data_IF_290971423738
#
_entry.id   IF_290971423738
#
_cell.length_a   1.000
_cell.length_b   1.000
_cell.length_c   1.000
_cell.angle_alpha   90.00
_cell.angle_beta   90.00
_cell.angle_gamma   90.00
#
_symmetry.space_group_name_H-M   'P 1'
#
loop_
_entity.id
_entity.type
_entity.pdbx_description
1 polymer ?
#
# COMPACT_ATOMS: atom_id res chain seq x y z
N UNK A 1 19.08 -28.94 -58.99
CA UNK A 1 19.34 -27.48 -58.93
C UNK A 1 18.12 -27.30 -57.76
N UNK A 2 18.79 -27.91 -56.80
CA UNK A 2 19.47 -27.35 -55.48
C UNK A 2 18.17 -26.70 -54.15
N UNK A 3 18.85 -27.75 -53.73
CA UNK A 3 18.01 -28.00 -52.04
C UNK A 3 18.79 -27.01 -51.37
N UNK A 4 18.12 -25.66 -51.05
CA UNK A 4 18.70 -24.96 -49.72
C UNK A 4 17.61 -24.18 -48.90
N UNK A 5 16.72 -24.78 -48.04
CA UNK A 5 16.11 -24.04 -46.97
C UNK A 5 15.42 -24.89 -46.17
N UNK A 6 16.72 -26.25 -45.62
CA UNK A 6 16.17 -26.48 -44.51
C UNK A 6 17.34 -26.54 -43.23
N UNK A 7 17.98 -25.39 -43.25
CA UNK A 7 19.37 -25.83 -42.17
C UNK A 7 18.86 -24.13 -41.24
N UNK A 8 18.37 -23.18 -41.98
CA UNK A 8 17.82 -21.97 -40.76
C UNK A 8 17.21 -22.28 -39.78
N UNK A 9 16.14 -23.42 -39.57
CA UNK A 9 15.14 -23.75 -38.69
C UNK A 9 15.78 -24.21 -37.34
N UNK A 10 16.73 -24.86 -37.67
CA UNK A 10 17.32 -25.92 -36.21
C UNK A 10 18.54 -25.28 -35.62
N UNK A 11 18.86 -24.07 -36.13
CA UNK A 11 19.70 -23.56 -35.82
C UNK A 11 18.90 -22.69 -34.62
N UNK A 12 17.59 -21.92 -34.83
CA UNK A 12 17.10 -21.43 -33.75
C UNK A 12 16.36 -21.81 -32.88
N UNK A 13 16.21 -23.08 -32.73
CA UNK A 13 15.63 -23.82 -31.71
C UNK A 13 16.67 -24.50 -30.74
N UNK A 14 17.86 -24.68 -31.33
CA UNK A 14 19.40 -25.09 -30.11
C UNK A 14 19.21 -23.45 -29.77
N UNK A 15 19.36 -22.16 -30.19
CA UNK A 15 19.32 -21.21 -29.48
C UNK A 15 18.60 -20.49 -28.53
N UNK A 16 16.86 -21.29 -29.15
CA UNK A 16 16.52 -21.26 -27.58
C UNK A 16 16.32 -22.10 -26.43
N UNK A 17 16.80 -23.07 -27.18
CA UNK A 17 17.56 -24.12 -25.65
C UNK A 17 18.36 -23.97 -24.67
N UNK A 18 19.01 -23.50 -25.08
CA UNK A 18 20.46 -23.10 -24.72
C UNK A 18 20.29 -21.71 -23.84
N UNK A 19 19.42 -20.77 -24.18
CA UNK A 19 18.88 -19.56 -23.26
C UNK A 19 18.13 -20.10 -22.53
N UNK A 20 17.37 -20.84 -22.12
CA UNK A 20 16.55 -20.92 -20.79
C UNK A 20 17.38 -21.88 -20.37
N UNK A 21 18.51 -22.91 -20.56
CA UNK A 21 19.33 -23.85 -19.51
C UNK A 21 20.17 -23.26 -18.86
N UNK A 22 20.16 -21.86 -19.68
CA UNK A 22 21.56 -21.29 -19.01
C UNK A 22 20.37 -20.02 -17.39
N UNK A 23 19.60 -19.84 -18.25
CA UNK A 23 18.91 -19.11 -17.02
C UNK A 23 18.90 -19.48 -15.80
N UNK A 24 18.30 -20.81 -15.90
CA UNK A 24 17.94 -21.61 -15.02
C UNK A 24 19.48 -22.01 -13.94
N UNK A 25 20.74 -22.67 -14.85
CA UNK A 25 21.55 -22.71 -13.99
C UNK A 25 22.50 -21.71 -13.42
N UNK A 26 22.22 -20.80 -14.18
CA UNK A 26 22.85 -19.11 -13.41
C UNK A 26 21.75 -18.73 -12.24
N UNK A 27 20.57 -19.47 -11.65
CA UNK A 27 19.78 -19.13 -11.10
C UNK A 27 20.51 -19.70 -9.83
N UNK A 28 20.73 -20.89 -10.15
CA UNK A 28 20.84 -22.25 -9.06
C UNK A 28 22.44 -21.83 -8.84
N UNK A 29 23.15 -21.33 -9.69
CA UNK A 29 24.79 -20.79 -9.09
C UNK A 29 24.80 -19.52 -8.40
N UNK A 30 23.79 -18.66 -8.99
CA UNK A 30 23.73 -17.02 -7.69
C UNK A 30 23.64 -17.90 -6.53
N UNK A 31 22.11 -18.61 -6.69
CA UNK A 31 21.87 -18.71 -4.95
C UNK A 31 23.03 -19.70 -4.27
N UNK A 32 23.93 -20.22 -5.01
CA UNK A 32 25.20 -20.92 -4.23
C UNK A 32 26.27 -20.36 -3.64
N UNK A 33 26.38 -19.12 -4.38
CA UNK A 33 27.29 -17.86 -4.19
C UNK A 33 27.21 -17.07 -3.28
N UNK A 34 25.64 -16.93 -3.04
CA UNK A 34 25.15 -15.37 -2.04
C UNK A 34 25.34 -16.49 -0.61
N UNK A 35 25.73 -17.51 -0.37
CA UNK A 35 26.44 -18.16 1.01
C UNK A 35 24.27 -18.28 2.00
N UNK A 36 23.64 -17.93 1.47
CA UNK A 36 22.29 -17.96 1.94
C UNK A 36 21.86 -19.51 2.28
N UNK A 37 22.08 -19.70 3.97
CA UNK A 37 21.34 -20.15 4.80
C UNK A 37 20.37 -20.51 4.40
N UNK A 38 19.67 -21.76 3.58
CA UNK A 38 18.22 -22.42 3.22
C UNK A 38 17.99 -22.48 4.45
N UNK A 39 17.80 -22.11 5.27
CA UNK A 39 17.20 -22.93 6.74
C UNK A 39 15.92 -23.75 6.35
N UNK A 40 15.68 -24.39 6.99
CA UNK A 40 14.42 -25.31 6.64
C UNK A 40 13.39 -24.00 6.33
N UNK A 41 12.81 -24.44 5.28
CA UNK A 41 11.58 -23.49 4.82
C UNK A 41 10.41 -23.49 5.85
N UNK A 42 10.88 -22.69 7.09
CA UNK A 42 9.87 -22.47 8.22
C UNK A 42 8.33 -23.11 7.91
N UNK A 43 7.93 -23.83 7.85
CA UNK A 43 6.26 -24.27 7.34
C UNK A 43 5.51 -23.02 8.20
N UNK A 44 4.89 -22.64 7.12
CA UNK A 44 3.53 -21.08 7.78
C UNK A 44 2.42 -21.79 7.07
N UNK A 45 1.42 -21.42 7.62
CA UNK A 45 0.08 -21.51 6.64
C UNK A 45 -0.74 -20.34 7.51
N UNK A 46 -0.22 -19.23 7.88
CA UNK A 46 -0.90 -17.79 8.08
C UNK A 46 0.09 -17.01 7.51
N UNK A 47 -0.71 -15.96 6.82
CA UNK A 47 -0.05 -14.82 6.64
C UNK A 47 -0.49 -13.29 7.15
N UNK A 48 0.33 -12.48 7.53
CA UNK A 48 0.93 -11.59 8.45
C UNK A 48 0.69 -10.19 7.42
N UNK A 49 -0.06 -9.48 7.02
CA UNK A 49 0.25 -8.23 6.48
C UNK A 49 -0.10 -7.47 7.50
N UNK A 50 0.35 -6.09 7.33
CA UNK A 50 0.76 -4.81 8.68
C UNK A 50 0.56 -3.82 7.38
N UNK A 51 -0.55 -2.60 7.98
CA UNK A 51 -1.17 -1.35 7.49
C UNK A 51 -0.63 -0.60 8.60
N UNK A 52 0.21 0.48 8.52
CA UNK A 52 0.45 1.48 9.28
C UNK A 52 0.86 2.36 8.57
N UNK A 53 0.55 3.88 9.65
CA UNK A 53 0.74 4.54 9.26
C UNK A 53 -0.44 5.55 8.25
N UNK A 54 -0.29 6.39 7.54
CA UNK A 54 -1.02 7.21 6.66
C UNK A 54 -1.40 6.29 5.29
N UNK A 55 -2.38 5.62 4.91
CA UNK A 55 -3.08 5.13 3.56
C UNK A 55 -2.81 5.93 2.50
N UNK A 56 -1.95 5.89 1.77
CA UNK A 56 -2.26 6.32 0.42
C UNK A 56 -1.88 5.42 -0.47
N UNK A 57 -1.84 6.04 -1.91
CA UNK A 57 -1.13 5.15 -3.36
C UNK A 57 0.57 5.48 -3.02
N UNK A 58 0.37 6.89 -3.25
CA UNK A 58 1.70 6.87 -3.58
C UNK A 58 2.71 7.34 -1.99
N UNK A 59 3.82 6.63 -1.95
CA UNK A 59 4.97 7.94 -0.88
C UNK A 59 5.02 9.00 -1.49
N UNK A 60 5.13 10.03 -0.89
CA UNK A 60 5.59 11.35 -1.02
C UNK A 60 6.77 11.19 -1.18
N UNK A 61 7.41 12.69 -2.20
CA UNK A 61 9.06 12.32 -2.17
C UNK A 61 9.69 12.07 -0.97
N UNK A 62 10.93 11.10 -1.07
CA UNK A 62 11.73 10.78 -0.06
C UNK A 62 12.38 12.50 0.66
N UNK A 63 12.04 12.79 1.61
CA UNK A 63 12.38 13.84 2.41
C UNK A 63 13.80 13.30 3.61
N UNK A 64 14.72 13.91 3.28
CA UNK A 64 15.87 13.34 4.41
C UNK A 64 14.92 13.42 5.64
N UNK A 65 14.19 14.15 6.14
CA UNK A 65 13.71 14.28 7.23
C UNK A 65 12.54 13.48 7.25
N UNK A 66 12.25 12.63 6.33
CA UNK A 66 11.13 11.96 6.77
C UNK A 66 11.72 10.37 6.55
N UNK A 67 11.52 9.18 8.08
CA UNK A 67 11.68 8.38 8.26
C UNK A 67 11.34 7.15 7.15
N UNK A 68 11.72 5.74 6.98
CA UNK A 68 11.51 4.75 6.16
C UNK A 68 10.24 4.82 5.93
N UNK A 69 9.41 5.51 4.70
CA UNK A 69 7.71 5.55 4.68
C UNK A 69 7.66 3.71 4.75
N UNK A 70 6.14 3.66 5.56
CA UNK A 70 5.66 3.21 5.14
C UNK A 70 5.18 2.08 3.79
N UNK A 71 4.62 0.90 3.84
CA UNK A 71 4.29 0.50 2.79
C UNK A 71 3.08 1.56 1.77
N UNK A 72 3.36 1.75 0.56
CA UNK A 72 1.81 1.70 -0.09
C UNK A 72 0.96 1.03 -0.09
N UNK A 73 -0.85 1.40 -0.60
CA UNK A 73 -1.50 0.72 -0.59
C UNK A 73 -1.60 0.08 -1.83
N UNK A 74 -1.14 0.09 -2.74
CA UNK A 74 -0.36 -0.96 -3.56
C UNK A 74 0.46 -1.76 -3.16
N UNK A 75 1.52 -1.34 -2.59
CA UNK A 75 2.28 -2.24 -1.77
C UNK A 75 1.50 -3.88 -0.64
N UNK A 76 0.78 -3.13 0.10
CA UNK A 76 -0.25 -3.70 1.02
C UNK A 76 -1.13 -4.52 -0.03
N UNK A 77 -1.57 -4.28 -1.02
CA UNK A 77 -2.70 -5.20 -1.93
C UNK A 77 -1.68 -6.57 -2.26
N UNK A 78 -0.64 -5.91 -3.23
CA UNK A 78 0.57 -7.18 -3.41
C UNK A 78 0.97 -7.86 -2.51
N UNK A 79 0.85 -7.84 -1.08
CA UNK A 79 1.23 -8.61 -0.01
C UNK A 79 -0.28 -9.23 0.36
N UNK A 80 -1.38 -9.19 0.18
CA UNK A 80 -2.62 -9.88 0.22
C UNK A 80 -2.68 -10.65 -0.94
N UNK A 81 -2.68 -10.09 -2.47
CA UNK A 81 -2.81 -11.34 -3.77
C UNK A 81 -1.69 -12.62 -3.40
N UNK A 82 -0.49 -11.89 -3.15
CA UNK A 82 0.65 -12.68 -2.96
C UNK A 82 0.77 -14.20 -1.46
N UNK A 83 -0.12 -13.34 -0.80
CA UNK A 83 -0.44 -14.38 0.24
C UNK A 83 -1.67 -15.39 -0.18
N UNK A 84 -2.72 -15.40 -1.13
CA UNK A 84 -3.67 -15.78 -1.63
C UNK A 84 -3.22 -16.37 -2.45
N UNK A 85 -2.52 -16.33 -3.28
CA UNK A 85 -1.73 -17.29 -4.61
C UNK A 85 -0.51 -18.10 -3.73
N UNK A 86 -0.65 -18.31 -2.37
CA UNK A 86 0.54 -19.14 -2.12
C UNK A 86 -0.02 -20.32 -1.12
N UNK A 87 0.47 -21.63 -2.19
CA UNK A 87 -0.68 -22.69 -1.76
C UNK A 87 -0.50 -23.44 0.08
N UNK A 88 0.70 -22.65 0.43
CA UNK A 88 1.15 -22.88 1.86
C UNK A 88 0.37 -21.95 3.06
N UNK A 89 -0.60 -20.81 2.17
CA UNK A 89 -1.74 -19.86 3.16
C UNK A 89 -2.49 -20.23 3.07
N UNK A 90 -3.17 -20.74 4.71
CA UNK A 90 -4.41 -20.79 4.42
C UNK A 90 -5.67 -19.93 5.38
N UNK A 91 -4.52 -18.78 5.82
CA UNK A 91 -5.60 -17.63 6.34
C UNK A 91 -4.68 -16.94 6.39
N UNK A 92 -5.38 -15.27 6.87
CA UNK A 92 -4.63 -13.78 6.55
C UNK A 92 -5.08 -13.51 7.97
N UNK A 93 -3.96 -12.98 8.49
CA UNK A 93 -4.08 -11.52 9.33
C UNK A 93 -3.84 -10.37 9.04
N UNK A 94 -4.39 -9.32 9.06
CA UNK A 94 -4.12 -8.14 8.53
C UNK A 94 -4.10 -7.48 9.86
N UNK A 95 -2.62 -6.76 10.30
CA UNK A 95 -2.42 -5.99 11.36
C UNK A 95 -2.85 -4.76 11.11
N UNK A 96 -3.38 -3.50 12.19
CA UNK A 96 -3.80 -2.45 11.60
C UNK A 96 -3.85 -1.26 13.19
N UNK A 97 -2.33 -0.34 12.21
CA UNK A 97 -1.96 0.49 13.26
C UNK A 97 -2.24 1.87 12.12
N UNK A 98 -3.05 2.39 12.09
CA UNK A 98 -3.24 3.68 11.08
C UNK A 98 -4.47 4.56 11.62
N UNK A 99 -4.40 5.70 10.80
CA UNK A 99 -5.53 7.08 11.16
C UNK A 99 -6.23 6.89 9.99
N UNK A 100 -5.97 5.60 8.86
CA UNK A 100 -6.60 5.92 7.34
C UNK A 100 -5.72 6.82 6.68
N UNK A 101 -6.90 7.26 5.36
CA UNK A 101 -6.26 8.24 4.32
C UNK A 101 -7.11 8.21 3.21
N UNK A 102 -6.45 8.13 1.98
CA UNK A 102 -7.36 8.05 0.97
C UNK A 102 -8.24 6.68 0.70
N UNK A 103 -9.50 7.12 -0.06
CA UNK A 103 -10.22 6.39 0.01
C UNK A 103 -9.78 5.31 -0.63
N UNK A 104 -10.02 5.57 -2.20
CA UNK A 104 -9.83 4.60 -2.87
C UNK A 104 -8.55 3.58 -2.70
N UNK A 105 -7.34 4.13 -1.98
CA UNK A 105 -6.38 2.66 -1.30
C UNK A 105 -6.64 2.28 -0.06
N UNK A 106 -7.97 2.74 0.29
CA UNK A 106 -8.24 2.27 1.49
C UNK A 106 -9.28 0.94 1.12
N UNK A 107 -10.29 0.94 0.16
CA UNK A 107 -11.24 0.31 -0.30
C UNK A 107 -9.96 -0.77 -1.16
N UNK A 108 -9.20 -0.08 -1.65
CA UNK A 108 -8.09 -1.33 -2.81
C UNK A 108 -7.90 -2.67 -2.18
N UNK A 109 -7.36 -1.89 -0.53
CA UNK A 109 -6.76 -3.04 0.22
C UNK A 109 -8.14 -3.89 0.95
N UNK A 110 -9.03 -3.55 1.20
CA UNK A 110 -10.61 -3.88 1.91
C UNK A 110 -10.98 -5.13 0.56
N UNK A 111 -11.10 -4.33 -0.46
CA UNK A 111 -11.27 -5.16 -1.34
C UNK A 111 -10.35 -6.63 -1.49
N UNK A 112 -8.58 -6.28 -1.59
CA UNK A 112 -7.99 -7.72 -1.47
C UNK A 112 -8.15 -8.52 -0.59
N UNK A 113 -8.65 -8.29 1.10
CA UNK A 113 -8.87 -8.70 2.07
C UNK A 113 -9.90 -9.42 2.09
N UNK A 114 -10.96 -9.07 1.66
CA UNK A 114 -12.49 -9.55 1.57
C UNK A 114 -12.70 -10.62 0.35
N UNK A 115 -11.84 -10.47 -0.52
CA UNK A 115 -11.13 -11.44 -1.57
C UNK A 115 -10.35 -12.55 -1.31
N UNK A 116 -9.46 -12.57 -0.32
CA UNK A 116 -8.70 -13.85 0.43
C UNK A 116 -9.77 -15.29 0.33
N UNK A 117 -8.94 -16.34 -0.31
CA UNK A 117 -9.48 -17.97 0.02
C UNK A 117 -9.14 -17.95 1.31
N UNK A 118 -9.77 -18.30 2.50
CA UNK A 118 -9.50 -18.24 3.94
C UNK A 118 -9.96 -17.26 4.78
N UNK A 119 -9.97 -18.06 5.92
CA UNK A 119 -10.44 -17.18 7.19
C UNK A 119 -9.45 -15.54 7.44
N UNK A 120 -10.17 -14.54 7.64
CA UNK A 120 -9.61 -13.28 7.59
C UNK A 120 -9.95 -12.80 8.90
N UNK A 121 -8.95 -12.38 9.79
CA UNK A 121 -8.52 -11.78 10.76
C UNK A 121 -7.92 -10.19 10.88
N UNK A 122 -9.04 -9.01 10.82
CA UNK A 122 -8.01 -8.00 11.33
C UNK A 122 -8.01 -7.31 12.75
N UNK A 123 -6.35 -6.97 13.42
CA UNK A 123 -6.30 -6.72 14.50
C UNK A 123 -5.29 -5.53 14.80
N UNK A 124 -6.43 -4.91 15.09
CA UNK A 124 -6.28 -3.22 15.71
C UNK A 124 -5.38 -3.14 16.93
N UNK A 125 -3.87 -2.88 16.58
CA UNK A 125 -3.02 -2.76 17.75
C UNK A 125 -3.18 -1.47 18.41
N UNK A 126 -2.62 -0.42 17.78
CA UNK A 126 -3.12 0.82 18.92
C UNK A 126 -4.02 1.92 17.87
N UNK A 127 -4.23 1.56 17.12
CA UNK A 127 -5.09 2.49 16.03
C UNK A 127 -5.80 1.83 14.87
N UNK A 128 -6.99 1.88 14.68
CA UNK A 128 -7.88 1.40 13.61
C UNK A 128 -8.70 2.10 13.31
N UNK A 129 -8.50 3.63 12.44
CA UNK A 129 -9.15 4.54 11.99
C UNK A 129 -9.99 5.23 10.65
N UNK A 130 -10.99 5.74 10.47
CA UNK A 130 -11.11 6.05 8.84
C UNK A 130 -10.88 5.00 8.01
N UNK A 131 -9.96 4.78 7.23
CA UNK A 131 -9.43 4.23 6.12
C UNK A 131 -9.29 2.36 7.15
N UNK A 132 -8.55 2.80 7.96
CA UNK A 132 -8.05 1.48 8.72
C UNK A 132 -9.07 0.48 8.95
N UNK A 133 -10.74 1.49 9.36
CA UNK A 133 -12.07 0.64 10.20
C UNK A 133 -12.35 -0.06 8.45
N UNK A 134 -11.86 1.40 7.38
CA UNK A 134 -12.63 0.22 5.99
C UNK A 134 -11.88 -0.46 5.70
N UNK A 135 -10.73 -0.53 5.82
CA UNK A 135 -10.10 -2.00 5.54
C UNK A 135 -10.13 -3.05 6.53
N UNK A 136 -10.23 -3.02 7.48
CA UNK A 136 -11.25 -3.94 8.69
C UNK A 136 -12.44 -4.55 8.35
N UNK A 137 -13.45 -3.59 8.10
CA UNK A 137 -14.71 -4.21 7.39
C UNK A 137 -14.72 -5.08 6.41
N UNK A 138 -13.70 -5.59 5.36
CA UNK A 138 -13.32 -6.72 4.97
C UNK A 138 -12.85 -7.61 5.25
N UNK A 139 -12.84 -7.82 6.54
CA UNK A 139 -12.16 -9.29 7.18
C UNK A 139 -13.24 -9.63 7.87
N UNK A 140 -13.00 -11.00 7.90
CA UNK A 140 -14.71 -11.68 8.41
C UNK A 140 -14.56 -11.71 10.26
N UNK A 141 -13.34 -11.11 10.82
CA UNK A 141 -13.16 -11.07 12.44
C UNK A 141 -12.30 -9.77 12.61
N UNK A 142 -13.17 -8.33 13.28
CA UNK A 142 -11.82 -7.01 13.81
C UNK A 142 -11.82 -7.83 15.42
N UNK A 143 -10.47 -7.78 15.76
CA UNK A 143 -9.54 -8.02 17.18
C UNK A 143 -9.43 -6.29 17.67
N UNK A 144 -9.74 -6.46 19.06
CA UNK A 144 -8.75 -5.28 19.38
C UNK A 144 -8.37 -4.67 20.83
N UNK A 145 -7.22 -4.55 21.42
CA UNK A 145 -7.01 -4.18 22.56
C UNK A 145 -7.96 -3.76 23.46
N UNK A 146 -8.04 -3.40 24.86
CA UNK A 146 -8.95 -2.69 25.92
C UNK A 146 -8.48 -1.33 25.57
N UNK A 147 -7.43 -0.79 25.28
CA UNK A 147 -7.33 0.76 24.78
C UNK A 147 -6.37 0.67 23.46
N UNK A 148 -6.73 0.47 22.45
CA UNK A 148 -6.69 0.62 20.96
C UNK A 148 -8.18 1.47 20.70
N UNK A 149 -7.62 2.28 19.73
CA UNK A 149 -8.49 3.82 19.37
C UNK A 149 -9.36 3.12 18.08
N UNK A 150 -10.15 3.01 17.75
CA UNK A 150 -10.94 2.14 16.60
C UNK A 150 -12.89 3.10 16.47
N UNK A 151 -12.63 2.97 15.41
CA UNK A 151 -13.75 3.71 14.79
C UNK A 151 -13.42 4.54 13.48
N UNK A 152 -14.00 6.08 13.83
CA UNK A 152 -14.12 7.54 13.01
C UNK A 152 -14.35 6.95 11.67
N UNK A 153 -15.64 6.27 11.58
CA UNK A 153 -16.59 5.71 10.11
C UNK A 153 -17.13 7.47 9.74
N UNK A 154 -16.29 7.93 9.38
CA UNK A 154 -16.21 9.02 8.65
C UNK A 154 -15.66 9.95 7.50
N UNK A 155 -16.03 10.99 6.55
CA UNK A 155 -15.50 11.31 5.58
C UNK A 155 -15.00 12.84 6.12
N UNK A 156 -13.56 13.52 5.77
CA UNK A 156 -13.59 14.84 5.94
C UNK A 156 -12.75 15.06 4.30
N UNK A 157 -13.50 16.99 4.01
CA UNK A 157 -12.51 16.99 3.21
C UNK A 157 -12.37 19.19 3.44
N UNK A 158 -10.85 19.39 3.30
CA UNK A 158 -10.61 20.21 3.40
C UNK A 158 -9.76 20.99 1.98
N UNK A 159 -9.80 22.52 2.78
CA UNK A 159 -9.55 23.17 1.65
C UNK A 159 -8.61 24.83 2.60
N UNK A 160 -7.44 25.09 2.19
CA UNK A 160 -7.06 26.36 2.74
C UNK A 160 -8.04 27.55 2.01
N UNK A 161 -8.25 28.75 2.72
CA UNK A 161 -8.48 29.83 2.32
C UNK A 161 -7.43 30.97 2.37
N UNK A 162 -6.77 30.89 0.91
CA UNK A 162 -5.38 31.93 1.03
C UNK A 162 -6.05 33.35 0.65
N UNK A 163 -7.08 33.18 0.41
CA UNK A 163 -7.58 34.87 -0.17
C UNK A 163 -7.09 36.21 0.23
N UNK A 164 -8.04 36.16 1.81
CA UNK A 164 -7.22 37.22 2.30
C UNK A 164 -5.95 37.48 2.48
N UNK A 165 -5.09 36.74 2.74
CA UNK A 165 -3.83 36.69 2.53
C UNK A 165 -2.93 37.29 1.40
N UNK A 166 -3.19 37.01 0.24
CA UNK A 166 -2.83 37.48 -0.79
C UNK A 166 -3.40 38.73 -0.76
N UNK A 167 -4.45 39.19 -0.80
CA UNK A 167 -5.10 40.30 -1.12
C UNK A 167 -4.25 41.38 0.03
N UNK A 168 -3.46 41.06 1.14
CA UNK A 168 -2.96 41.86 2.73
C UNK A 168 -1.23 41.71 1.55
N UNK A 169 -0.73 40.95 0.70
CA UNK A 169 0.44 40.78 -0.13
C UNK A 169 0.76 41.48 -1.60
N UNK A 170 -0.65 42.32 -1.63
CA UNK A 170 -1.09 42.54 -3.06
C UNK A 170 -0.51 41.25 -4.18
N UNK A 171 -1.06 40.71 -3.82
CA UNK A 171 -1.34 39.16 -5.07
C UNK A 171 -2.48 39.55 -5.55
N UNK A 172 -2.62 39.70 -6.78
CA UNK A 172 -3.34 39.47 -7.85
C UNK A 172 -3.44 37.86 -8.16
N UNK A 173 -5.08 37.44 -8.00
CA UNK A 173 -5.22 36.02 -8.68
C UNK A 173 -6.48 36.03 -9.82
N UNK A 174 -5.51 35.97 -11.35
CA UNK A 174 -6.47 35.90 -12.71
C UNK A 174 -6.61 34.40 -12.96
N UNK A 175 -7.91 34.11 -13.32
CA UNK A 175 -8.49 32.54 -13.40
C UNK A 175 -8.91 32.66 -14.69
N UNK A 176 -8.92 31.52 -15.48
CA UNK A 176 -9.52 31.53 -16.79
C UNK A 176 -9.88 29.85 -16.39
N UNK A 177 -11.60 29.72 -16.52
CA UNK A 177 -11.79 28.34 -16.36
C UNK A 177 -12.87 28.07 -17.51
N UNK A 178 -13.07 26.95 -17.63
CA UNK A 178 -14.43 26.21 -18.44
C UNK A 178 -15.03 25.59 -18.19
N UNK A 179 -16.25 25.52 -17.58
CA UNK A 179 -17.22 24.75 -16.76
C UNK A 179 -17.43 25.34 -14.90
N UNK A 180 -18.63 25.67 -14.89
CA UNK A 180 -19.32 26.21 -13.49
C UNK A 180 -18.37 25.92 -12.40
N UNK A 181 -17.98 24.26 -12.01
CA UNK A 181 -17.82 24.22 -10.78
C UNK A 181 -15.85 23.95 -10.84
N UNK A 182 -15.14 24.08 -12.05
CA UNK A 182 -13.65 23.51 -12.30
C UNK A 182 -12.83 24.27 -11.15
N UNK A 183 -13.14 25.57 -10.65
CA UNK A 183 -12.19 25.90 -9.27
C UNK A 183 -12.71 25.99 -8.08
N UNK A 184 -13.86 25.41 -7.95
CA UNK A 184 -14.61 25.12 -6.60
C UNK A 184 -13.46 24.83 -5.61
N UNK A 185 -12.35 24.10 -5.92
CA UNK A 185 -11.56 24.01 -4.78
C UNK A 185 -10.54 24.69 -4.76
N UNK A 186 -9.97 26.01 -5.23
CA UNK A 186 -9.06 26.67 -5.42
C UNK A 186 -8.87 27.35 -3.93
N UNK A 187 -7.25 27.82 -3.68
CA UNK A 187 -7.69 28.21 -2.45
C UNK A 187 -7.56 29.91 -2.23
N UNK A 188 -7.06 30.35 -3.58
CA UNK A 188 -7.24 32.03 -3.90
C UNK A 188 -8.29 32.53 -4.36
N UNK A 189 -9.59 32.10 -3.76
CA UNK A 189 -11.16 33.03 -4.44
C UNK A 189 -11.83 32.34 -3.22
N UNK A 190 -12.69 32.93 -2.77
CA UNK A 190 -13.89 32.59 -1.54
C UNK A 190 -14.46 32.12 -2.57
N UNK A 191 -15.47 31.35 -1.47
CA UNK A 191 -16.29 29.95 -2.04
C UNK A 191 -17.34 30.26 -1.89
N UNK A 192 -18.25 29.97 -3.26
CA UNK A 192 -19.70 30.32 -3.28
C UNK A 192 -20.76 29.63 -2.73
N UNK A 193 -21.66 29.80 -2.29
CA UNK A 193 -22.72 28.58 -1.81
C UNK A 193 -23.06 27.01 -2.43
N UNK A 194 -23.18 27.32 -4.01
CA UNK A 194 -23.22 26.51 -4.74
C UNK A 194 -22.18 25.28 -4.59
N UNK A 195 -21.02 26.03 -4.75
CA UNK A 195 -19.79 25.59 -4.64
C UNK A 195 -19.50 24.60 -3.90
N UNK A 196 -19.66 25.41 -2.45
CA UNK A 196 -20.09 23.96 -1.36
C UNK A 196 -20.58 23.66 -0.99
N UNK A 197 -21.79 23.46 -1.55
CA UNK A 197 -23.36 22.56 -1.68
C UNK A 197 -22.26 21.50 -2.31
N UNK A 198 -21.72 21.89 -3.74
CA UNK A 198 -21.45 20.53 -4.53
C UNK A 198 -20.24 20.61 -3.80
N UNK A 199 -19.09 20.65 -3.08
CA UNK A 199 -18.40 20.01 -2.75
C UNK A 199 -18.67 19.21 -1.58
N UNK A 200 -19.72 19.42 -0.30
CA UNK A 200 -20.22 18.94 0.81
C UNK A 200 -21.18 17.18 -0.21
N UNK A 201 -21.64 17.61 -1.53
CA UNK A 201 -22.39 16.75 -2.02
C UNK A 201 -21.22 15.29 -2.29
N UNK A 202 -19.92 15.46 -2.55
CA UNK A 202 -18.89 14.58 -2.71
C UNK A 202 -18.63 14.20 -1.44
N UNK A 203 -18.25 14.73 -0.01
CA UNK A 203 -18.15 14.29 0.87
C UNK A 203 -19.16 13.47 1.61
N UNK A 204 -20.63 14.31 1.35
CA UNK A 204 -21.87 12.94 1.62
C UNK A 204 -21.93 11.43 0.66
N UNK A 205 -21.53 12.04 -0.30
CA UNK A 205 -21.51 10.62 -1.13
C UNK A 205 -20.48 9.36 -0.80
N UNK A 206 -19.32 9.73 -0.19
CA UNK A 206 -18.24 9.08 0.16
C UNK A 206 -18.42 8.49 1.74
N UNK A 207 -19.07 9.20 2.29
CA UNK A 207 -19.92 9.26 3.68
C UNK A 207 -20.77 7.64 3.62
N UNK A 208 -21.69 8.06 2.75
CA UNK A 208 -22.69 7.04 2.84
C UNK A 208 -21.91 6.05 2.03
N UNK A 209 -21.35 5.47 1.25
CA UNK A 209 -20.37 4.42 0.91
C UNK A 209 -19.72 3.87 2.08
N UNK A 210 -19.32 4.65 2.56
CA UNK A 210 -18.64 4.61 3.92
C UNK A 210 -19.54 3.57 4.97
N UNK A 211 -20.73 4.01 4.90
CA UNK A 211 -21.58 3.80 5.86
C UNK A 211 -21.83 2.36 5.64
N UNK A 212 -22.57 1.90 4.21
CA UNK A 212 -22.89 1.12 2.99
C UNK A 212 -21.94 -0.64 3.44
N UNK A 213 -20.67 0.23 3.06
CA UNK A 213 -19.45 -0.91 3.86
C UNK A 213 -19.41 -1.41 4.82
N UNK A 214 -19.14 -0.51 5.72
CA UNK A 214 -19.32 -1.00 7.25
C UNK A 214 -20.32 -2.21 7.74
N UNK A 215 -21.74 -1.40 6.99
CA UNK A 215 -22.95 -2.08 7.43
C UNK A 215 -22.92 -3.45 6.76
N UNK A 216 -22.49 -3.71 5.40
CA UNK A 216 -22.27 -5.24 5.00
C UNK A 216 -21.58 -5.81 5.36
N UNK A 217 -19.84 -5.38 6.00
CA UNK A 217 -19.14 -5.82 6.32
C UNK A 217 -19.19 -6.93 7.73
N UNK A 218 -20.10 -5.94 8.75
CA UNK A 218 -20.09 -5.94 9.81
C UNK A 218 -21.40 -6.31 10.22
N UNK A 219 -21.91 -6.24 9.67
CA UNK A 219 -23.66 -6.69 10.00
C UNK A 219 -24.47 -5.89 11.02
N UNK A 220 -24.09 -4.63 10.53
CA UNK A 220 -24.72 -3.48 11.47
C UNK A 220 -25.29 -2.55 10.68
N UNK A 221 -26.88 -2.10 11.47
CA UNK A 221 -27.69 -1.18 10.47
C UNK A 221 -26.86 -0.35 10.62
N UNK A 222 -27.06 0.36 9.47
CA UNK A 222 -26.75 1.85 8.66
C UNK A 222 -27.04 2.92 9.38
N UNK A 223 -27.91 3.23 10.42
CA UNK A 223 -28.70 4.24 11.45
C UNK A 223 -27.63 4.08 12.89
N UNK A 224 -27.33 2.96 13.17
CA UNK A 224 -26.25 2.52 14.12
C UNK A 224 -25.06 3.39 14.03
N UNK A 225 -24.36 2.87 12.73
CA UNK A 225 -23.36 3.48 12.12
C UNK A 225 -23.05 5.08 12.14
N UNK A 226 -24.29 5.57 11.97
CA UNK A 226 -24.36 6.93 11.49
C UNK A 226 -24.53 7.35 13.12
N UNK A 227 -25.15 6.71 14.12
CA UNK A 227 -25.22 7.41 15.51
C UNK A 227 -23.66 7.65 16.20
N UNK A 228 -22.86 6.88 15.80
CA UNK A 228 -21.51 6.70 15.96
C UNK A 228 -20.38 8.24 15.76
N UNK A 229 -21.55 8.90 14.80
CA UNK A 229 -20.96 10.68 14.23
C UNK A 229 -19.12 10.16 14.16
N UNK A 230 -18.86 9.72 13.57
CA UNK A 230 -17.25 9.11 13.63
C UNK A 230 -16.30 9.98 14.66
N UNK A 231 -17.28 9.12 15.84
CA UNK A 231 -16.35 9.19 17.03
C UNK A 231 -15.39 8.16 16.62
N UNK A 232 -14.21 8.15 17.48
CA UNK A 232 -13.05 7.14 17.54
C UNK A 232 -13.80 6.38 19.41
N UNK A 233 -13.28 5.41 19.76
CA UNK A 233 -13.85 4.94 20.49
C UNK A 233 -12.75 4.06 21.28
N UNK A 234 -12.17 3.84 22.97
CA UNK A 234 -11.43 2.51 23.21
C UNK A 234 -12.07 1.28 22.75
N UNK A 235 -10.57 0.03 22.48
CA UNK A 235 -11.68 -1.53 22.42
C UNK A 235 -12.75 -1.71 22.92
N UNK A 236 -12.88 -1.38 24.25
CA UNK A 236 -13.87 -2.00 25.34
C UNK A 236 -15.51 -1.35 24.66
N UNK A 237 -15.05 -0.09 24.57
CA UNK A 237 -16.21 1.16 24.03
C UNK A 237 -16.86 0.39 22.93
N UNK A 238 -15.86 0.29 21.95
CA UNK A 238 -15.92 -0.25 20.62
C UNK A 238 -16.65 -1.54 20.09
N UNK A 239 -15.99 -2.54 21.18
CA UNK A 239 -16.70 -3.85 21.65
C UNK A 239 -18.26 -4.09 22.13
N UNK A 240 -18.89 -3.06 22.92
CA UNK A 240 -19.80 -2.60 23.46
C UNK A 240 -20.92 -2.37 22.43
N UNK A 241 -20.34 -1.62 21.33
CA UNK A 241 -21.05 -0.74 20.20
C UNK A 241 -21.05 -1.71 19.38
N UNK A 242 -20.33 -3.00 18.91
CA UNK A 242 -20.44 -3.90 17.59
C UNK A 242 -19.72 -3.82 16.81
N UNK A 243 -18.73 -2.47 16.97
CA UNK A 243 -17.32 -2.04 16.07
C UNK A 243 -16.15 -3.33 16.00
N UNK A 244 -16.16 -4.05 17.25
CA UNK A 244 -15.09 -5.08 17.39
C UNK A 244 -15.85 -6.26 18.00
N UNK A 245 -15.18 -7.14 17.17
CA UNK A 245 -15.93 -8.84 17.78
C UNK A 245 -15.26 -9.31 19.09
N UNK A 246 -14.12 -8.63 19.05
CA UNK A 246 -13.47 -9.68 20.83
C UNK A 246 -12.46 -8.60 20.37
N UNK A 247 -11.81 -8.94 22.01
CA UNK A 247 -11.18 -8.14 23.02
C UNK A 247 -9.84 -9.30 22.80
N UNK A 248 -8.59 -8.90 22.65
CA UNK A 248 -7.77 -9.62 22.96
C UNK A 248 -6.27 -8.82 22.92
N UNK A 249 -5.06 -9.53 22.96
CA UNK A 249 -3.75 -9.27 22.31
C UNK A 249 -3.58 -10.31 21.30
N UNK A 250 -2.10 -10.28 20.71
CA UNK A 250 -1.97 -10.93 19.37
C UNK A 250 -1.81 -12.50 19.60
N UNK A 251 -1.45 -12.70 20.97
CA UNK A 251 -1.37 -14.06 21.40
C UNK A 251 -2.65 -14.70 21.39
N UNK A 252 -3.90 -14.04 22.30
CA UNK A 252 -5.32 -14.54 21.98
C UNK A 252 -5.62 -14.40 20.54
N UNK A 253 -5.51 -13.52 19.57
CA UNK A 253 -5.84 -13.86 17.53
C UNK A 253 -5.36 -15.02 17.32
N UNK A 254 -3.82 -15.36 17.85
CA UNK A 254 -3.28 -16.51 16.91
C UNK A 254 -4.11 -17.63 17.58
N UNK A 255 -4.52 -17.69 18.97
CA UNK A 255 -4.99 -18.70 19.73
C UNK A 255 -6.71 -18.76 18.23
N UNK A 256 -7.32 -17.89 18.52
CA UNK A 256 -8.40 -17.87 17.37
C UNK A 256 -8.06 -18.06 16.20
N UNK A 257 -6.91 -17.67 15.50
CA UNK A 257 -6.45 -18.53 14.02
C UNK A 257 -6.44 -20.14 14.39
N UNK A 258 -5.81 -20.73 15.17
CA UNK A 258 -5.56 -22.15 15.92
C UNK A 258 -7.08 -22.77 15.38
N UNK A 259 -7.85 -22.03 16.22
CA UNK A 259 -9.48 -22.16 16.18
C UNK A 259 -9.99 -22.82 14.80
N UNK A 260 -9.72 -21.15 13.94
CA UNK A 260 -10.72 -21.30 12.85
C UNK A 260 -9.63 -22.71 11.33
N UNK A 261 -8.32 -22.56 11.77
CA UNK A 261 -7.38 -23.17 10.80
C UNK A 261 -7.90 -25.18 11.08
N UNK A 262 -7.65 -25.10 12.39
CA UNK A 262 -7.98 -26.46 13.62
C UNK A 262 -6.75 -26.85 13.87
N UNK A 263 -5.35 -26.26 13.45
CA UNK A 263 -4.05 -26.50 13.77
C UNK A 263 -3.94 -24.93 14.32
N UNK A 264 -2.38 -25.30 14.80
CA UNK A 264 -1.75 -24.13 14.91
C UNK A 264 -1.09 -23.40 14.18
N UNK A 265 -1.44 -21.96 14.41
CA UNK A 265 -1.18 -20.79 13.20
C UNK A 265 1.07 -20.89 13.08
N UNK A 266 1.24 -20.75 11.75
CA UNK A 266 2.56 -20.62 12.01
C UNK A 266 2.78 -19.00 10.62
N UNK A 267 2.78 -18.10 11.09
CA UNK A 267 2.39 -16.51 11.07
C UNK A 267 3.59 -16.36 10.26
N UNK A 268 3.63 -16.10 9.06
CA UNK A 268 4.74 -15.54 8.36
C UNK A 268 4.53 -14.19 8.23
N UNK A 269 5.37 -13.07 7.97
CA UNK A 269 5.15 -11.73 7.99
C UNK A 269 5.47 -11.93 6.48
N UNK A 270 4.57 -10.97 5.48
CA UNK A 270 4.31 -10.69 4.38
C UNK A 270 5.20 -8.98 3.89
N UNK A 271 6.14 -9.09 3.32
CA UNK A 271 6.59 -7.99 2.77
C UNK A 271 6.86 -7.19 1.36
N UNK A 272 6.93 -6.25 1.12
CA UNK A 272 6.78 -5.60 -0.32
C UNK A 272 7.96 -6.36 -0.60
N UNK A 273 7.83 -6.97 -1.95
CA UNK A 273 9.34 -7.16 -2.84
C UNK A 273 10.50 -5.95 -2.95
N UNK A 274 10.85 -5.41 -2.02
CA UNK A 274 11.92 -4.27 -2.72
C UNK A 274 12.73 -4.45 -2.97
N UNK A 275 12.91 -3.84 -4.67
CA UNK A 275 14.25 -4.40 -5.51
C UNK A 275 15.56 -4.40 -4.84
N UNK A 276 16.25 -4.97 -5.42
CA UNK A 276 18.53 -5.02 -4.50
C UNK A 276 18.70 -3.89 -4.71
N UNK A 277 18.20 -2.68 -5.68
CA UNK A 277 18.53 -1.76 -5.41
C UNK A 277 18.25 -0.69 -4.51
N UNK A 278 16.61 -0.50 -3.88
CA UNK A 278 16.04 -0.25 -2.93
C UNK A 278 16.45 -0.55 -1.66
N UNK A 279 16.67 -1.88 -1.72
CA UNK A 279 17.76 -2.91 -0.47
C UNK A 279 18.71 -2.18 0.14
N UNK A 280 19.51 -2.03 -1.06
CA UNK A 280 21.01 -0.94 -1.09
C UNK A 280 20.97 0.37 -0.96
N UNK A 281 19.88 0.97 -0.32
CA UNK A 281 19.39 2.46 -0.47
C UNK A 281 19.87 2.96 -1.58
N UNK A 282 20.65 2.26 -2.65
CA UNK A 282 21.03 3.11 -4.24
C UNK A 282 20.01 3.42 -4.97
N UNK A 283 20.14 4.46 -4.72
CA UNK A 283 18.82 5.69 -5.32
C UNK A 283 19.28 5.61 -7.12
N UNK A 284 18.09 5.12 -7.80
CA UNK A 284 18.46 4.80 -9.36
C UNK A 284 19.37 5.52 -10.18
N UNK A 285 19.47 7.02 -9.50
CA UNK A 285 20.47 8.18 -9.70
C UNK A 285 21.49 7.74 -9.50
N UNK A 286 22.59 7.44 -8.57
CA UNK A 286 23.43 6.60 -7.82
C UNK A 286 23.91 5.56 -9.14
N UNK A 287 22.62 4.91 -9.36
CA UNK A 287 22.94 3.33 -10.57
C UNK A 287 23.22 3.76 -11.57
N UNK A 288 22.57 4.66 -11.86
CA UNK A 288 22.60 5.63 -13.80
C UNK A 288 23.75 6.28 -13.74
N UNK A 289 24.87 6.76 -12.70
CA UNK A 289 25.90 7.75 -12.30
C UNK A 289 26.74 6.66 -12.61
N UNK A 290 26.86 5.71 -11.83
CA UNK A 290 27.98 4.68 -11.98
C UNK A 290 28.19 3.84 -13.29
N UNK A 291 26.73 3.48 -13.75
CA UNK A 291 26.84 3.36 -14.96
C UNK A 291 27.59 4.10 -16.20
N UNK A 292 26.95 5.15 -16.17
CA UNK A 292 26.83 6.75 -17.32
C UNK A 292 29.05 6.82 -17.03
N UNK A 293 29.68 6.81 -15.59
CA UNK A 293 30.35 7.20 -15.24
C UNK A 293 31.77 5.81 -15.57
N UNK A 294 31.11 4.77 -15.56
CA UNK A 294 31.54 3.40 -16.24
C UNK A 294 31.75 3.44 -17.83
N UNK A 295 30.69 3.98 -18.40
CA UNK A 295 31.06 4.21 -19.91
C UNK A 295 31.84 5.38 -20.77
N UNK A 296 31.93 6.28 -19.80
CA UNK A 296 32.48 7.57 -19.76
C UNK A 296 33.85 6.89 -19.42
N UNK A 297 34.45 6.54 -18.74
CA UNK A 297 35.68 5.84 -18.33
C UNK A 297 36.40 5.10 -19.62
N UNK A 298 35.63 4.44 -20.51
CA UNK A 298 36.16 3.25 -21.67
C UNK A 298 36.37 4.18 -22.79
N UNK A 299 35.80 5.66 -22.81
CA UNK A 299 36.09 6.57 -24.18
C UNK A 299 37.03 7.91 -23.62
N UNK A 300 37.55 7.68 -21.98
CA UNK A 300 38.51 8.72 -21.87
C UNK A 300 40.20 8.31 -22.15
N UNK A 301 40.41 7.25 -21.73
CA UNK A 301 41.49 6.38 -22.16
C UNK A 301 42.51 6.55 -23.47
N UNK A 302 42.19 7.20 -24.26
CA UNK A 302 42.21 7.56 -26.11
C UNK A 302 42.44 9.11 -26.14
N UNK A 303 43.41 9.67 -25.67
CA UNK A 303 44.16 10.78 -26.65
C UNK A 303 44.09 12.29 -25.76
N UNK A 304 45.00 12.67 -25.64
CA UNK A 304 45.65 13.95 -25.37
C UNK A 304 45.42 15.02 -24.57
N UNK A 305 46.24 15.83 -24.04
CA UNK A 305 46.11 16.99 -23.19
C UNK A 305 45.63 18.20 -23.67
N UNK A 306 44.66 18.42 -22.88
CA UNK A 306 44.11 19.89 -23.53
C UNK A 306 44.63 20.59 -22.40
N UNK A 307 45.49 21.70 -22.27
CA UNK A 307 45.97 22.80 -21.67
C UNK A 307 45.10 23.84 -21.64
N UNK A 308 43.93 23.90 -20.69
CA UNK A 308 43.48 25.28 -20.47
C UNK A 308 43.64 25.98 -19.53
N UNK A 309 44.36 27.33 -19.82
CA UNK A 309 44.70 28.18 -19.51
C UNK A 309 43.97 29.33 -19.05
N UNK A 310 43.41 29.34 -17.80
CA UNK A 310 42.00 30.69 -17.68
C UNK A 310 42.89 32.24 -16.64
N UNK A 311 42.87 33.18 -17.91
CA UNK A 311 42.69 34.36 -17.56
C UNK A 311 42.20 34.95 -16.86
#
# INVERSE_FOLDING_TARGET
>A
MNDASTDGRKGLLAAAAVGAATTIAGRAALARLTGGRFGDADEYNTAKVTVSGPIRRNQGRPSPLSGPGGATADDVVEQIEAADEDEDVEALLVELNTPGGEVVPSDDIRRAAAEFDGPTVAYATDLCASGGYWIASGCDELWARDASLVGSIGVVGSRPNAKGLADKLGISYEQFTAGEYKDAGVPLKEIEEDEREYLQGIIDGYYDQFVETVSEGRDMDPEEIRETEARVYLGDDAAEFGLVDELGTEDDVEDRLAELLGTEPEVREFTPERGLAERLGIGAERVAFAAGSGVAGVFADDGGDIDVELR
#
